data_IF_915142877501
#
_entry.id   IF_915142877501
#
_cell.length_a   1.000
_cell.length_b   1.000
_cell.length_c   1.000
_cell.angle_alpha   90.00
_cell.angle_beta   90.00
_cell.angle_gamma   90.00
#
_symmetry.space_group_name_H-M   'P 1'
#
loop_
_entity.id
_entity.type
_entity.pdbx_description
1 polymer ?
#
# COMPACT_ATOMS: atom_id res chain seq x y z
N UNK A 1 -3.50 20.17 10.86
CA UNK A 1 -3.65 20.52 9.39
C UNK A 1 -2.91 19.68 8.50
N UNK A 2 -2.58 19.42 7.52
CA UNK A 2 -1.43 18.80 6.53
C UNK A 2 -1.13 19.74 5.81
N UNK A 3 0.24 20.08 5.72
CA UNK A 3 1.45 20.98 4.88
C UNK A 3 1.29 20.70 3.44
N UNK A 4 1.02 20.08 2.95
CA UNK A 4 1.36 19.42 1.52
C UNK A 4 0.28 18.76 0.85
N UNK A 5 0.15 17.86 -0.36
CA UNK A 5 -0.26 16.45 -0.72
C UNK A 5 0.29 15.20 -0.47
N UNK A 6 1.83 15.83 -0.83
CA UNK A 6 2.59 14.86 -0.49
C UNK A 6 3.19 14.46 1.37
N UNK A 7 3.22 15.27 1.87
CA UNK A 7 2.67 15.14 3.38
C UNK A 7 1.62 14.37 3.81
N UNK A 8 0.59 14.59 3.51
CA UNK A 8 -0.59 13.45 3.53
C UNK A 8 -0.59 12.38 2.96
N UNK A 9 -0.32 12.45 2.09
CA UNK A 9 0.41 11.13 1.50
C UNK A 9 0.87 9.80 2.34
N UNK A 10 2.37 10.75 2.62
CA UNK A 10 3.07 9.94 3.56
C UNK A 10 2.52 9.63 5.00
N UNK A 11 1.43 10.52 5.32
CA UNK A 11 0.95 10.46 6.61
C UNK A 11 0.20 9.13 6.38
N UNK A 12 -1.20 9.34 5.49
CA UNK A 12 -2.05 7.60 5.35
C UNK A 12 -1.29 6.62 5.48
N UNK A 13 0.27 6.64 4.20
CA UNK A 13 0.88 5.42 3.88
C UNK A 13 1.01 4.91 6.17
N UNK A 14 1.69 5.61 6.33
CA UNK A 14 2.29 5.74 7.83
C UNK A 14 1.10 5.13 8.46
N UNK A 15 -0.11 5.97 8.62
CA UNK A 15 -1.34 4.88 9.26
C UNK A 15 -1.61 4.19 8.96
N UNK A 16 -2.05 3.99 7.73
CA UNK A 16 -2.18 2.53 7.31
C UNK A 16 -1.28 1.21 7.82
N UNK A 17 0.01 1.68 7.83
CA UNK A 17 0.58 0.73 8.41
C UNK A 17 0.66 0.49 9.89
N UNK A 18 0.57 1.68 10.63
CA UNK A 18 0.04 1.42 11.73
C UNK A 18 -1.04 0.62 12.29
N UNK A 19 -2.64 1.37 11.96
CA UNK A 19 -3.64 0.11 12.00
C UNK A 19 -3.34 -1.05 11.59
N UNK A 20 -2.97 -1.44 10.46
CA UNK A 20 -2.80 -2.53 10.20
C UNK A 20 -2.00 -3.68 11.18
N UNK A 21 -0.86 -2.96 12.05
CA UNK A 21 0.12 -4.07 12.40
C UNK A 21 0.50 -3.73 13.53
N UNK A 22 -0.10 -2.66 14.40
CA UNK A 22 0.41 -1.84 15.48
C UNK A 22 -0.47 -1.54 16.59
N UNK A 23 -1.94 -1.17 16.01
CA UNK A 23 -2.50 -0.49 16.89
C UNK A 23 -3.97 -1.87 17.16
N UNK A 24 -3.86 -2.43 18.43
CA UNK A 24 -4.43 -3.35 18.58
C UNK A 24 -6.69 -2.36 18.05
N UNK A 25 -7.66 -3.54 18.04
CA UNK A 25 -8.77 -2.63 17.80
C UNK A 25 -9.81 -3.68 18.31
N UNK A 26 -10.23 -2.56 19.95
CA UNK A 26 -11.00 -2.80 20.57
C UNK A 26 -12.41 -3.81 20.35
N UNK A 27 -12.64 -3.75 19.11
CA UNK A 27 -14.04 -4.64 18.00
C UNK A 27 -13.40 -6.04 17.98
N UNK A 28 -12.03 -6.24 17.78
CA UNK A 28 -11.41 -7.12 17.09
C UNK A 28 -11.04 -7.70 18.40
N UNK A 29 -11.35 -7.89 19.74
CA UNK A 29 -11.07 -8.54 20.70
C UNK A 29 -9.39 -7.94 21.19
N UNK A 30 -8.87 -6.47 20.94
CA UNK A 30 -7.97 -6.35 21.68
C UNK A 30 -6.80 -6.87 20.70
N UNK A 31 -6.89 -7.00 19.01
CA UNK A 31 -5.65 -7.47 18.94
C UNK A 31 -5.53 -6.40 17.21
N UNK A 32 -4.73 -6.77 16.51
CA UNK A 32 -4.56 -5.86 15.12
C UNK A 32 -5.44 -6.61 13.91
N UNK A 33 -5.65 -5.67 13.24
CA UNK A 33 -6.40 -6.39 11.58
C UNK A 33 -5.70 -7.52 10.97
N UNK A 34 -4.26 -7.36 10.97
CA UNK A 34 -3.38 -8.23 10.11
C UNK A 34 -3.58 -9.65 11.37
N UNK A 35 -3.39 -9.62 12.77
CA UNK A 35 -3.41 -11.01 13.25
C UNK A 35 -5.02 -11.32 13.41
N UNK A 36 -6.24 -10.85 13.28
CA UNK A 36 -7.68 -11.47 12.92
C UNK A 36 -7.41 -12.13 11.78
N UNK A 37 -6.84 -11.12 10.77
CA UNK A 37 -6.93 -11.89 9.58
C UNK A 37 -6.43 -13.13 9.65
N UNK A 38 -4.94 -12.95 10.20
CA UNK A 38 -4.33 -14.99 10.01
C UNK A 38 -5.41 -15.68 11.14
N UNK A 39 -6.10 -15.18 11.87
CA UNK A 39 -6.73 -16.14 12.92
C UNK A 39 -7.48 -16.73 12.09
N UNK A 40 -8.38 -16.17 10.93
CA UNK A 40 -9.28 -16.40 10.72
C UNK A 40 -9.35 -16.95 9.35
N UNK A 41 -7.68 -17.05 8.72
CA UNK A 41 -7.31 -17.42 7.98
C UNK A 41 -7.20 -19.42 7.93
N UNK A 42 -6.49 -19.40 9.37
CA UNK A 42 -6.48 -20.32 10.03
C UNK A 42 -7.94 -21.46 10.21
N UNK A 43 -8.56 -20.74 10.36
CA UNK A 43 -9.95 -21.62 10.89
C UNK A 43 -11.00 -21.67 9.80
N UNK A 44 -10.63 -20.69 8.22
CA UNK A 44 -11.38 -21.09 7.16
C UNK A 44 -10.24 -20.75 5.82
N UNK A 45 -9.68 -21.16 5.28
CA UNK A 45 -8.78 -21.03 4.63
C UNK A 45 -9.27 -21.24 3.16
N UNK A 46 -10.50 -21.47 2.92
CA UNK A 46 -11.08 -21.78 1.65
C UNK A 46 -11.82 -20.16 0.87
N UNK A 47 -12.07 -19.52 2.08
CA UNK A 47 -12.82 -18.30 2.31
C UNK A 47 -12.20 -17.00 1.85
N UNK A 48 -10.56 -17.58 1.48
CA UNK A 48 -9.68 -16.11 1.22
C UNK A 48 -8.94 -16.37 0.35
N UNK A 49 -9.01 -15.95 -1.26
CA UNK A 49 -8.27 -15.69 -2.12
C UNK A 49 -6.98 -15.47 -2.11
N UNK A 50 -6.16 -15.13 -0.95
CA UNK A 50 -4.58 -14.72 -0.38
C UNK A 50 -4.21 -14.74 0.39
N UNK A 51 -3.27 -15.52 0.85
CA UNK A 51 -3.13 -15.33 2.55
C UNK A 51 -2.66 -13.53 3.06
N UNK A 52 -3.47 -13.78 4.13
CA UNK A 52 -3.13 -12.50 5.07
C UNK A 52 -1.64 -12.26 5.53
N UNK A 53 -1.02 -11.81 4.40
CA UNK A 53 0.91 -11.46 4.71
C UNK A 53 0.90 -9.80 4.81
N UNK A 54 1.93 -9.85 5.78
CA UNK A 54 2.52 -8.47 5.58
C UNK A 54 3.11 -7.88 4.60
N UNK A 55 2.52 -7.48 3.12
CA UNK A 55 3.06 -6.86 2.29
C UNK A 55 2.91 -5.32 2.20
N UNK A 56 4.21 -4.89 2.22
CA UNK A 56 4.30 -3.21 2.21
C UNK A 56 3.49 -3.22 0.58
N UNK A 57 2.85 -2.14 0.71
CA UNK A 57 1.61 -1.61 -0.52
C UNK A 57 2.66 -1.87 -1.78
N UNK A 58 2.65 -2.63 -2.88
CA UNK A 58 3.24 -2.23 -4.11
C UNK A 58 3.36 -0.89 -4.67
N UNK A 59 4.38 0.14 -4.54
CA UNK A 59 4.68 0.65 -5.23
C UNK A 59 4.90 0.70 -7.05
N UNK A 60 3.51 0.83 -7.27
CA UNK A 60 3.60 1.37 -8.42
C UNK A 60 4.06 2.69 -9.18
N UNK A 61 5.03 2.88 -9.24
CA UNK A 61 5.94 3.85 -10.25
C UNK A 61 6.38 3.02 -11.64
N UNK A 62 5.51 1.94 -11.85
CA UNK A 62 5.53 1.24 -13.59
C UNK A 62 5.52 2.68 -14.06
N UNK A 63 5.84 3.47 -14.08
CA UNK A 63 6.04 4.57 -15.15
C UNK A 63 6.32 3.61 -16.68
N UNK A 64 5.14 3.01 -17.07
CA UNK A 64 5.45 2.90 -18.77
C UNK A 64 6.30 3.60 -19.28
N UNK A 65 6.94 3.81 -19.59
CA UNK A 65 8.38 4.68 -20.76
C UNK A 65 7.93 4.62 -22.13
N UNK A 66 6.53 5.33 -21.95
CA UNK A 66 6.07 5.04 -23.42
C UNK A 66 5.28 6.71 -23.90
N UNK A 67 6.52 8.04 -23.26
CA UNK A 67 6.56 8.87 -23.83
C UNK A 67 7.22 8.60 -25.18
N UNK A 68 6.29 8.40 -25.86
CA UNK A 68 6.95 9.10 -27.52
C UNK A 68 6.65 10.61 -27.25
N UNK A 69 7.23 11.25 -27.96
CA UNK A 69 7.46 12.61 -27.97
C UNK A 69 8.83 12.91 -28.98
N UNK A 70 8.23 14.08 -29.91
CA UNK A 70 9.33 14.01 -31.19
C UNK A 70 10.20 14.49 -31.07
N UNK A 71 10.89 14.22 -32.33
CA UNK A 71 12.03 15.13 -33.36
C UNK A 71 12.46 16.62 -32.67
N UNK A 72 14.44 16.66 -32.49
CA UNK A 72 14.84 17.99 -32.67
C UNK A 72 15.51 17.41 -33.58
N UNK A 73 15.46 18.20 -34.85
CA UNK A 73 16.34 18.03 -35.91
C UNK A 73 17.25 19.42 -35.49
N UNK A 74 18.62 18.98 -35.38
CA UNK A 74 19.47 20.10 -35.49
C UNK A 74 20.54 20.44 -36.80
N UNK A 75 20.90 21.50 -37.18
CA UNK A 75 21.65 21.22 -38.74
C UNK A 75 22.89 21.30 -38.18
N UNK A 76 24.08 20.91 -39.24
CA UNK A 76 25.07 20.57 -39.42
C UNK A 76 25.88 22.38 -38.75
N UNK A 77 27.16 22.12 -38.41
CA UNK A 77 28.50 22.57 -38.71
C UNK A 77 29.57 21.42 -38.60
#
# INVERSE_FOLDING_TARGET
TFISARHLETTLQQYRHLYNHYIPQKNLGHVTPVDKLKEYYRVKPELFQKKPINHPGPDKAAISADYSSPTRRNPSS
#
